data_IF_359914934413
#
_entry.id   IF_359914934413
#
_cell.length_a   1.000
_cell.length_b   1.000
_cell.length_c   1.000
_cell.angle_alpha   90.00
_cell.angle_beta   90.00
_cell.angle_gamma   90.00
#
_symmetry.space_group_name_H-M   'P 1'
#
loop_
_entity.id
_entity.type
_entity.pdbx_description
1 polymer ?
#
# COMPACT_ATOMS: atom_id res chain seq x y z
N UNK A 1 -8.87 -11.59 -1.08
CA UNK A 1 -9.73 -11.00 -1.60
C UNK A 1 -10.49 -9.59 -1.08
N UNK A 2 -11.67 -10.01 -0.20
CA UNK A 2 -12.06 -9.04 0.61
C UNK A 2 -11.34 -8.17 2.06
N UNK A 3 -10.67 -9.18 1.96
CA UNK A 3 -9.49 -8.21 2.83
C UNK A 3 -8.39 -7.78 2.42
N UNK A 4 -7.93 -8.10 1.71
CA UNK A 4 -6.96 -7.79 0.47
C UNK A 4 -7.59 -6.05 0.12
N UNK A 5 -8.65 -5.93 -0.21
CA UNK A 5 -9.31 -4.65 -0.93
C UNK A 5 -9.45 -3.96 0.86
N UNK A 6 -9.45 -3.94 1.72
CA UNK A 6 -9.90 -3.41 2.88
C UNK A 6 -7.61 -2.94 3.40
N UNK A 7 -7.35 -3.75 3.16
CA UNK A 7 -5.86 -3.37 3.57
C UNK A 7 -5.21 -2.53 2.87
N UNK A 8 -5.83 -2.56 1.21
CA UNK A 8 -5.25 -1.45 0.18
C UNK A 8 -5.97 -0.22 0.29
N UNK A 9 -7.25 -0.08 0.59
CA UNK A 9 -8.19 0.63 1.12
C UNK A 9 -7.75 1.75 2.04
N UNK A 10 -7.27 1.34 3.18
CA UNK A 10 -6.60 1.71 4.51
C UNK A 10 -5.61 2.24 4.02
N UNK A 11 -4.55 1.56 3.56
CA UNK A 11 -2.95 2.10 3.15
C UNK A 11 -3.12 2.99 2.18
N UNK A 12 -4.17 3.48 1.33
CA UNK A 12 -4.47 4.20 0.46
C UNK A 12 -5.28 5.98 1.20
N UNK A 13 -5.63 5.68 2.59
CA UNK A 13 -6.39 6.80 3.38
C UNK A 13 -5.38 6.99 3.83
N UNK A 14 -4.44 5.91 4.65
CA UNK A 14 -2.90 6.51 4.65
C UNK A 14 -2.07 7.48 3.91
N UNK A 15 -2.22 7.36 2.89
CA UNK A 15 -1.38 7.74 1.56
C UNK A 15 -1.74 9.14 1.58
N UNK A 16 -3.18 9.10 1.52
CA UNK A 16 -4.01 11.03 1.52
C UNK A 16 -3.78 11.31 2.59
N UNK A 17 -3.89 11.06 3.60
CA UNK A 17 -3.39 11.44 5.13
C UNK A 17 -1.95 12.36 4.93
N UNK A 18 -1.25 11.25 4.56
CA UNK A 18 0.30 11.76 4.44
C UNK A 18 0.61 12.96 3.63
N UNK A 19 -0.16 12.93 2.04
CA UNK A 19 -0.49 13.81 1.34
C UNK A 19 -0.84 15.66 2.17
N UNK A 20 -2.22 14.91 2.44
CA UNK A 20 -2.66 16.38 3.21
C UNK A 20 -1.81 16.59 4.30
N UNK A 21 -1.19 15.77 5.13
CA UNK A 21 0.13 16.45 6.07
C UNK A 21 1.02 16.94 5.35
N UNK A 22 2.21 16.37 4.62
CA UNK A 22 3.08 17.15 3.90
C UNK A 22 2.58 18.79 3.10
N UNK A 23 1.08 19.08 2.49
CA UNK A 23 1.30 19.98 2.38
C UNK A 23 0.52 21.49 3.27
N UNK A 24 0.57 20.81 4.55
CA UNK A 24 0.56 21.33 5.55
C UNK A 24 1.71 22.02 6.25
N UNK A 25 3.20 21.62 5.81
CA UNK A 25 4.34 22.07 6.14
C UNK A 25 4.47 23.21 5.29
N UNK A 26 4.68 24.10 6.07
CA UNK A 26 4.85 25.78 5.16
C UNK A 26 6.44 25.80 4.30
N UNK A 27 6.96 24.87 4.91
CA UNK A 27 8.80 25.01 4.39
C UNK A 27 8.76 23.94 3.22
N UNK A 28 7.82 22.75 3.19
CA UNK A 28 7.39 21.96 1.63
C UNK A 28 7.70 22.64 0.33
N UNK A 29 8.57 23.15 -0.31
CA UNK A 29 8.36 23.79 -1.88
C UNK A 29 8.60 23.11 -2.96
N UNK A 30 8.05 21.76 -2.91
CA UNK A 30 8.39 20.73 -3.49
C UNK A 30 6.90 20.13 -3.48
N UNK A 31 6.36 19.86 -5.32
CA UNK A 31 5.43 19.39 -5.44
C UNK A 31 4.99 18.09 -4.80
N UNK A 32 3.99 17.95 -3.82
CA UNK A 32 4.00 16.10 -3.67
C UNK A 32 3.90 15.63 -4.01
N UNK A 33 4.89 14.20 -4.03
CA UNK A 33 5.36 13.30 -5.13
C UNK A 33 4.08 12.32 -5.12
N UNK A 34 3.54 11.30 -6.24
CA UNK A 34 2.74 10.59 -6.19
C UNK A 34 3.43 9.35 -5.37
N UNK A 35 2.25 8.95 -4.05
CA UNK A 35 2.81 7.83 -3.25
C UNK A 35 2.78 6.36 -4.02
N UNK A 36 4.22 5.70 -4.25
CA UNK A 36 4.09 4.07 -4.06
C UNK A 36 3.81 3.51 -3.61
N UNK A 37 3.05 2.48 -3.82
CA UNK A 37 2.52 1.26 -2.82
C UNK A 37 2.37 0.34 -3.48
N UNK A 38 3.56 -0.36 -3.04
CA UNK A 38 3.92 -1.65 -3.44
C UNK A 38 2.50 -3.02 -2.55
N UNK A 39 2.08 -3.54 -3.46
CA UNK A 39 1.05 -4.67 -2.92
C UNK A 39 1.16 -6.23 -3.91
N UNK A 40 1.46 -7.30 -3.13
CA UNK A 40 1.79 -8.32 -3.48
C UNK A 40 0.50 -9.62 -4.35
N UNK A 41 -0.67 -8.93 -4.28
CA UNK A 41 -1.73 -9.33 -5.04
C UNK A 41 -2.04 -8.78 -6.56
N UNK A 42 -1.18 -9.49 -7.61
CA UNK A 42 -1.94 -8.78 -8.51
C UNK A 42 -3.34 -8.74 -9.13
N UNK A 43 -3.92 -9.84 -8.96
CA UNK A 43 -5.37 -9.74 -8.99
C UNK A 43 -6.33 -8.92 -7.97
N UNK A 44 -5.71 -8.32 -6.79
CA UNK A 44 -6.54 -7.02 -6.43
C UNK A 44 -5.88 -5.87 -7.32
N UNK A 45 -4.67 -5.84 -7.60
CA UNK A 45 -4.22 -4.27 -8.62
C UNK A 45 -5.07 -4.30 -9.69
N UNK A 46 -5.58 -5.35 -10.51
CA UNK A 46 -5.96 -5.44 -11.46
C UNK A 46 -7.45 -5.00 -11.12
N UNK A 47 -8.07 -5.29 -10.42
CA UNK A 47 -9.13 -5.18 -9.79
C UNK A 47 -10.00 -3.72 -9.95
N UNK A 48 -8.12 -3.10 -9.35
CA UNK A 48 -8.66 -1.95 -8.65
C UNK A 48 -8.38 -1.01 -10.08
N UNK A 49 -7.70 -1.28 -10.96
CA UNK A 49 -7.25 -0.65 -12.03
C UNK A 49 -8.32 -1.17 -13.63
N UNK A 50 -9.40 -2.15 -13.06
CA UNK A 50 -10.20 -2.24 -14.17
C UNK A 50 -11.35 -1.51 -14.36
N UNK A 51 -11.49 -0.24 -14.99
CA UNK A 51 -12.85 0.58 -15.02
C UNK A 51 -13.86 -0.22 -15.42
N UNK A 52 -14.23 -1.28 -15.80
CA UNK A 52 -15.67 -1.75 -15.29
C UNK A 52 -15.88 -2.53 -14.18
N UNK A 53 -14.86 -2.89 -13.28
CA UNK A 53 -15.12 -3.69 -11.64
C UNK A 53 -15.97 -2.55 -11.34
N UNK A 54 -17.06 -2.57 -10.67
CA UNK A 54 -17.82 -1.38 -9.58
C UNK A 54 -17.86 -1.91 -8.35
N UNK A 55 -16.89 -3.12 -7.76
CA UNK A 55 -17.32 -3.50 -6.15
C UNK A 55 -18.35 -4.58 -6.50
N UNK A 56 -18.13 -6.13 -6.62
CA UNK A 56 -19.47 -7.15 -6.67
C UNK A 56 -19.99 -7.06 -5.23
N UNK A 57 -19.32 -6.92 -4.02
CA UNK A 57 -20.13 -6.43 -2.86
C UNK A 57 -20.15 -5.25 -2.08
N UNK A 58 -21.61 -5.03 -1.33
CA UNK A 58 -21.66 -3.97 -1.19
C UNK A 58 -20.31 -3.26 -0.30
N UNK A 59 -19.62 -3.61 0.50
CA UNK A 59 -18.64 -3.80 1.61
C UNK A 59 -17.74 -3.41 0.97
N UNK A 60 -17.15 -3.54 -0.45
CA UNK A 60 -16.25 -3.17 -1.43
C UNK A 60 -16.21 -2.24 -2.22
N UNK A 61 -17.65 -1.65 -2.44
CA UNK A 61 -17.75 -0.56 -3.60
C UNK A 61 -17.20 0.88 -2.71
N UNK A 62 -17.51 1.30 -1.83
CA UNK A 62 -17.00 2.22 -1.84
C UNK A 62 -15.19 2.49 -1.27
N UNK A 63 -14.85 1.59 -1.00
CA UNK A 63 -13.23 1.21 -1.33
C UNK A 63 -12.43 1.18 -2.56
N UNK A 64 -13.21 0.53 -3.23
CA UNK A 64 -12.89 0.33 -4.53
C UNK A 64 -12.70 1.95 -5.56
N UNK A 65 -14.04 2.65 -5.36
CA UNK A 65 -13.98 3.70 -5.85
C UNK A 65 -13.15 5.11 -5.24
N UNK A 66 -12.77 4.79 -4.10
CA UNK A 66 -11.90 5.98 -3.27
C UNK A 66 -10.41 5.52 -3.94
N UNK A 67 -10.14 4.05 -4.20
CA UNK A 67 -8.65 3.70 -4.41
C UNK A 67 -8.50 3.76 -5.80
N UNK A 68 -9.59 4.02 -6.84
CA UNK A 68 -9.52 4.20 -8.15
C UNK A 68 -9.56 5.73 -8.11
N UNK A 69 -10.12 6.74 -7.72
CA UNK A 69 -10.27 8.20 -7.48
C UNK A 69 -8.82 8.58 -7.47
N UNK A 70 -7.98 7.94 -6.27
CA UNK A 70 -6.57 8.15 -5.59
C UNK A 70 -5.64 7.69 -6.88
N UNK A 71 -5.60 6.99 -8.22
CA UNK A 71 -5.00 6.29 -9.08
C UNK A 71 -5.25 7.27 -10.37
N UNK A 72 -6.39 7.55 -10.24
CA UNK A 72 -6.63 8.55 -11.79
C UNK A 72 -6.06 10.37 -11.48
N UNK A 73 -6.12 10.35 -10.55
CA UNK A 73 -5.94 11.76 -9.71
C UNK A 73 -4.15 11.61 -9.57
N UNK A 74 -3.60 10.45 -10.06
CA UNK A 74 -1.84 10.05 -9.86
C UNK A 74 -1.64 10.52 -8.42
N UNK A 75 -2.26 10.68 -7.14
CA UNK A 75 -2.12 10.76 -5.96
C UNK A 75 -1.14 9.51 -5.53
N UNK A 76 -1.43 8.30 -6.38
CA UNK A 76 -1.11 7.24 -5.60
C UNK A 76 -0.60 6.07 -6.70
N UNK A 77 0.25 5.75 -7.07
CA UNK A 77 0.93 4.84 -7.84
C UNK A 77 1.00 3.13 -7.08
N UNK A 78 0.49 2.10 -7.94
CA UNK A 78 0.46 0.41 -7.12
C UNK A 78 1.60 0.26 -7.75
N UNK A 79 2.27 -0.59 -7.52
CA UNK A 79 3.52 -1.67 -8.45
C UNK A 79 3.37 -2.83 -8.04
N UNK A 80 3.54 -4.06 -8.42
CA UNK A 80 3.63 -5.25 -7.65
C UNK A 80 5.52 -5.75 -7.05
N UNK A 81 5.13 -6.25 -6.01
CA UNK A 81 6.06 -6.93 -5.36
C UNK A 81 6.05 -8.52 -5.15
N UNK A 82 6.46 -9.14 -4.94
CA UNK A 82 6.80 -10.52 -4.96
C UNK A 82 6.44 -10.49 -3.39
N UNK A 83 5.43 -11.22 -2.91
CA UNK A 83 5.40 -11.72 -1.41
C UNK A 83 6.39 -12.09 -0.85
N UNK A 84 7.53 -12.81 -1.15
CA UNK A 84 8.92 -12.80 -0.37
C UNK A 84 9.69 -11.64 -0.42
N UNK A 85 9.37 -10.66 -1.43
CA UNK A 85 10.51 -9.53 -1.39
C UNK A 85 9.23 -8.39 -0.54
N UNK A 86 8.14 -8.55 -0.06
CA UNK A 86 6.92 -7.40 0.29
C UNK A 86 7.74 -7.25 1.95
N UNK A 87 8.24 -6.03 2.37
CA UNK A 87 8.61 -6.12 3.95
C UNK A 87 7.64 -5.66 4.50
N UNK A 88 6.16 -5.12 4.19
CA UNK A 88 5.28 -4.94 4.93
C UNK A 88 4.56 -6.49 5.75
N UNK A 89 5.02 -7.80 5.15
CA UNK A 89 4.53 -8.61 5.43
C UNK A 89 5.09 -9.75 6.91
N UNK A 90 6.32 -8.27 7.03
CA UNK A 90 6.94 -8.78 8.49
C UNK A 90 6.31 -8.18 9.86
N UNK A 91 5.44 -7.41 9.51
CA UNK A 91 4.14 -6.58 10.00
C UNK A 91 2.66 -7.06 10.33
N UNK A 92 2.43 -7.89 9.32
CA UNK A 92 1.12 -8.15 9.18
C UNK A 92 0.80 -9.85 9.09
N UNK A 93 1.97 -10.50 9.08
CA UNK A 93 2.11 -11.90 9.00
C UNK A 93 2.92 -12.93 9.96
N UNK A 94 2.61 -13.73 9.90
CA UNK A 94 3.53 -15.13 11.11
C UNK A 94 4.41 -15.49 10.04
N UNK A 95 5.88 -14.53 9.75
CA UNK A 95 6.54 -15.33 8.99
C UNK A 95 7.16 -16.27 9.93
N UNK A 96 8.14 -17.41 8.99
CA UNK A 96 9.29 -17.94 9.50
C UNK A 96 10.53 -17.18 10.17
N UNK A 97 11.14 -17.73 10.86
CA UNK A 97 12.41 -16.58 11.52
C UNK A 97 12.93 -16.80 10.36
N UNK A 98 13.75 -17.15 9.34
CA UNK A 98 14.74 -17.01 8.53
C UNK A 98 13.96 -15.98 7.46
N UNK A 99 12.59 -15.66 7.52
CA UNK A 99 12.30 -14.56 6.40
C UNK A 99 12.32 -13.52 7.07
N UNK A 100 12.04 -13.68 8.66
CA UNK A 100 12.09 -12.47 9.59
C UNK A 100 13.55 -11.85 9.51
N UNK A 101 14.55 -12.29 9.35
CA UNK A 101 16.03 -11.82 9.42
C UNK A 101 16.33 -11.42 8.05
N UNK A 102 15.88 -11.96 6.94
CA UNK A 102 16.12 -11.78 5.57
C UNK A 102 15.17 -10.42 5.59
N UNK A 103 14.10 -9.91 5.96
CA UNK A 103 13.16 -8.45 5.97
C UNK A 103 13.77 -7.51 6.77
N UNK A 104 14.44 -8.20 7.68
CA UNK A 104 15.04 -7.08 8.70
C UNK A 104 16.24 -6.56 8.42
N UNK A 105 17.10 -7.40 7.55
CA UNK A 105 18.35 -6.67 6.78
C UNK A 105 17.80 -5.65 6.08
N UNK A 106 16.60 -6.02 5.01
CA UNK A 106 16.56 -5.61 4.17
C UNK A 106 15.73 -4.10 4.27
N UNK A 107 15.15 -3.56 5.75
CA UNK A 107 14.93 -2.88 6.14
C UNK A 107 16.28 -2.12 6.80
N UNK A 108 17.40 -2.63 7.02
CA UNK A 108 18.60 -1.56 7.58
C UNK A 108 18.71 -2.24 9.35
N UNK A 109 17.65 -2.61 9.83
CA UNK A 109 18.11 -3.35 11.00
C UNK A 109 18.89 -4.25 10.91
N UNK A 110 19.36 -4.18 12.43
CA UNK A 110 20.83 -4.92 12.94
C UNK A 110 20.12 -5.86 14.19
N UNK A 111 20.68 -7.20 14.54
CA UNK A 111 20.35 -7.56 15.87
C UNK A 111 20.76 -7.12 16.69
N UNK A 112 20.17 -6.87 17.75
CA UNK A 112 20.99 -6.43 19.14
C UNK A 112 21.87 -7.02 19.36
N UNK A 113 23.37 -6.86 19.29
CA UNK A 113 24.34 -7.84 20.18
C UNK A 113 24.34 -7.47 21.68
N UNK A 114 23.52 -8.46 22.08
CA UNK A 114 23.47 -8.87 23.95
C UNK A 114 24.45 -9.93 24.79
#
# INVERSE_FOLDING_TARGET
MELEMIVLATANEEASWLQSLLSEIPTWERSIPAILIHYDSTAAIAKVQNYYYNGKRRQIRPKHSIIRELLITGAVIMDYVRSDDNLADLLMKGLTREKVFKTLERMGLKPIQT
#
